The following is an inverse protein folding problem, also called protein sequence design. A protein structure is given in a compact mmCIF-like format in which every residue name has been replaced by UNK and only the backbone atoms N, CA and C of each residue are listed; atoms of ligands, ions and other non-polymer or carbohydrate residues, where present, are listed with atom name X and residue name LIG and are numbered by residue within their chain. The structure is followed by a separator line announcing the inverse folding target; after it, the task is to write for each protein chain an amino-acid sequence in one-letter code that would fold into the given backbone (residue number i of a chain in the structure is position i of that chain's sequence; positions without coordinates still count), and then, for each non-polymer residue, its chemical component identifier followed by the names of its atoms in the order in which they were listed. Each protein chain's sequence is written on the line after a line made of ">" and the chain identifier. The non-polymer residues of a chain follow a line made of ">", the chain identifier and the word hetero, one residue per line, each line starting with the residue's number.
data_IF_408382060392
#
_entry.id   IF_408382060392
#
_cell.length_a   1.000
_cell.length_b   1.000
_cell.length_c   1.000
_cell.angle_alpha   90.00
_cell.angle_beta   90.00
_cell.angle_gamma   90.00
#
_symmetry.space_group_name_H-M   'P 1'
#
loop_
_entity.id
_entity.type
_entity.pdbx_description
1 polymer ?
#
# COMPACT_ATOMS: atom_id res chain seq x y z
N UNK A 1 17.98 3.17 14.73
CA UNK A 1 17.47 3.66 15.77
C UNK A 1 16.14 3.67 16.15
N UNK A 2 14.84 3.32 15.60
CA UNK A 2 13.79 2.95 16.24
C UNK A 2 13.38 1.50 16.44
N UNK A 3 14.55 0.55 16.02
CA UNK A 3 13.44 -1.07 16.18
C UNK A 3 14.25 -1.04 17.45
N UNK A 4 15.50 -0.81 17.92
CA UNK A 4 16.35 -0.94 19.62
C UNK A 4 15.49 -0.27 20.20
N UNK A 5 14.50 0.37 20.16
CA UNK A 5 13.25 0.13 21.13
C UNK A 5 12.51 -0.99 21.59
N UNK A 6 12.43 -1.93 20.78
CA UNK A 6 11.63 -3.34 20.53
C UNK A 6 12.79 -3.92 21.09
N UNK A 7 14.38 -3.97 21.34
CA UNK A 7 15.30 -5.34 21.64
C UNK A 7 15.05 -6.21 22.36
N UNK A 8 14.35 -6.05 23.36
CA UNK A 8 13.61 -6.75 24.47
C UNK A 8 12.39 -8.13 23.87
N UNK A 9 12.04 -7.10 22.59
CA UNK A 9 10.92 -7.94 22.12
C UNK A 9 10.56 -8.46 20.85
N UNK A 10 12.37 -9.02 20.15
CA UNK A 10 12.54 -9.21 19.25
C UNK A 10 11.65 -9.88 18.47
N UNK A 11 11.65 -11.15 19.13
CA UNK A 11 10.56 -12.40 18.19
C UNK A 11 8.99 -12.07 18.59
N UNK A 12 8.53 -10.61 18.75
CA UNK A 12 7.16 -10.33 19.17
C UNK A 12 6.83 -9.59 18.60
N UNK A 13 8.27 -8.58 17.38
CA UNK A 13 7.78 -7.58 16.55
C UNK A 13 7.23 -7.98 14.90
N UNK A 14 5.89 -7.28 14.99
CA UNK A 14 5.15 -7.21 13.99
C UNK A 14 5.43 -6.15 13.21
N UNK A 15 5.77 -5.89 12.12
CA UNK A 15 5.88 -4.47 11.08
C UNK A 15 5.03 -4.71 9.85
N UNK A 16 3.46 -3.89 9.56
CA UNK A 16 3.29 -4.27 9.05
C UNK A 16 3.12 -2.86 7.68
N UNK A 17 3.56 -2.96 6.58
CA UNK A 17 3.55 -1.81 5.50
C UNK A 17 2.59 -1.56 4.74
N UNK A 18 1.76 -1.01 4.49
CA UNK A 18 0.50 -0.89 3.80
C UNK A 18 0.94 -0.40 2.38
N UNK A 19 1.42 -0.90 1.52
CA UNK A 19 2.00 -1.29 -0.06
C UNK A 19 0.73 -1.16 -1.07
N UNK A 20 0.71 -0.74 -2.31
CA UNK A 20 0.13 -0.90 -3.27
C UNK A 20 0.64 -1.90 -4.92
N UNK A 21 -0.66 -2.27 -5.32
CA UNK A 21 0.20 -2.70 -6.87
C UNK A 21 0.76 -1.78 -7.74
N UNK A 22 0.52 -0.40 -6.95
CA UNK A 22 1.58 0.66 -7.63
C UNK A 22 3.09 0.72 -7.05
N UNK A 23 3.51 -0.10 -6.06
CA UNK A 23 5.06 -0.47 -5.57
C UNK A 23 5.39 -1.43 -6.69
N UNK A 24 4.92 -2.37 -7.61
CA UNK A 24 5.26 -3.15 -8.20
C UNK A 24 5.23 -3.11 -9.84
N UNK A 25 3.52 -2.34 -9.70
CA UNK A 25 3.37 -2.60 -11.55
C UNK A 25 3.22 -0.58 -11.58
N UNK A 26 3.78 -0.36 -12.87
CA UNK A 26 3.63 1.24 -13.55
C UNK A 26 1.93 2.02 -13.09
N UNK A 27 1.93 2.70 -12.75
CA UNK A 27 0.43 3.35 -13.47
C UNK A 27 0.75 4.89 -13.30
N UNK A 28 0.07 5.33 -14.75
CA UNK A 28 0.87 6.66 -15.22
C UNK A 28 -0.26 7.87 -14.41
N UNK A 29 0.52 8.97 -13.97
CA UNK A 29 -0.35 9.73 -13.06
C UNK A 29 -0.32 9.84 -11.93
N UNK A 30 0.89 8.49 -11.14
CA UNK A 30 1.36 8.33 -9.95
C UNK A 30 2.21 8.11 -9.50
N UNK A 31 3.44 8.85 -10.62
CA UNK A 31 4.85 8.55 -10.21
C UNK A 31 5.39 8.79 -8.85
N UNK A 32 5.24 10.01 -7.94
CA UNK A 32 5.44 10.05 -6.81
C UNK A 32 4.38 8.87 -5.87
N UNK A 33 3.57 8.14 -5.87
CA UNK A 33 2.91 7.76 -5.65
C UNK A 33 3.58 6.03 -5.83
N UNK A 34 3.77 5.93 -7.22
CA UNK A 34 4.27 4.08 -7.23
C UNK A 34 5.98 4.66 -6.46
N UNK A 35 6.58 5.44 -6.74
CA UNK A 35 7.93 5.76 -6.51
C UNK A 35 8.02 5.61 -4.89
N UNK A 36 7.40 6.33 -3.48
CA UNK A 36 7.20 6.19 -3.00
C UNK A 36 6.62 5.10 -2.16
N UNK A 37 6.09 3.96 -2.72
CA UNK A 37 5.33 2.30 -2.26
C UNK A 37 6.55 1.74 -2.82
N UNK A 38 7.10 1.58 -3.62
CA UNK A 38 7.92 0.70 -4.30
C UNK A 38 9.19 1.36 -3.81
N UNK A 39 9.93 1.90 -2.93
CA UNK A 39 10.75 2.59 -1.78
C UNK A 39 10.50 1.73 -0.88
N UNK A 40 9.32 1.72 -0.21
CA UNK A 40 8.95 1.55 1.16
C UNK A 40 8.67 0.44 1.28
N UNK A 41 8.56 -0.27 -0.19
CA UNK A 41 8.09 -1.71 0.02
C UNK A 41 9.59 -2.45 -0.22
N UNK A 42 10.98 -2.41 -1.00
CA UNK A 42 12.32 -2.55 -0.85
C UNK A 42 12.59 -1.95 0.61
N UNK A 43 12.63 -0.96 0.96
CA UNK A 43 12.91 -0.80 2.59
C UNK A 43 12.74 -1.50 3.16
N UNK A 44 11.32 -2.28 3.10
CA UNK A 44 10.73 -3.18 4.44
C UNK A 44 11.26 -5.01 3.93
N UNK A 45 11.60 -4.75 2.70
CA UNK A 45 12.46 -6.22 1.81
C UNK A 45 13.01 -6.52 2.68
N UNK A 46 14.60 -5.28 2.77
CA UNK A 46 15.79 -5.14 3.18
C UNK A 46 15.68 -5.37 4.62
N UNK A 47 15.25 -4.56 5.17
CA UNK A 47 14.60 -4.63 6.81
C UNK A 47 14.78 -5.98 7.46
N UNK A 48 13.54 -7.02 6.55
CA UNK A 48 13.48 -8.32 7.31
C UNK A 48 14.74 -8.82 7.11
N UNK A 49 15.31 -9.33 5.69
CA UNK A 49 16.81 -9.67 5.52
C UNK A 49 17.47 -9.76 6.63
N UNK A 50 17.78 -8.30 6.94
CA UNK A 50 19.00 -7.69 8.30
C UNK A 50 18.13 -8.20 9.27
N UNK A 51 17.15 -8.37 9.87
CA UNK A 51 16.24 -8.60 10.83
C UNK A 51 15.61 -9.74 10.70
N UNK A 52 16.33 -11.10 10.97
CA UNK A 52 15.38 -12.12 10.90
C UNK A 52 14.49 -12.83 11.53
N UNK A 53 14.52 -11.99 12.94
CA UNK A 53 13.52 -12.54 13.99
C UNK A 53 12.69 -11.37 13.86
N UNK A 54 12.63 -10.41 12.96
CA UNK A 54 11.37 -9.43 13.03
C UNK A 54 10.21 -10.34 11.68
N UNK A 55 9.22 -9.74 12.13
CA UNK A 55 8.03 -10.29 10.99
C UNK A 55 7.73 -9.13 10.08
N UNK A 56 8.11 -8.71 9.16
CA UNK A 56 7.60 -7.98 7.78
C UNK A 56 6.77 -8.16 6.71
N UNK A 57 5.46 -7.54 6.84
CA UNK A 57 4.45 -7.68 5.91
C UNK A 57 4.41 -6.47 4.99
N UNK A 58 4.77 -6.53 3.88
CA UNK A 58 4.04 -5.72 2.72
C UNK A 58 2.58 -6.27 2.63
N UNK A 59 1.81 -5.10 2.75
CA UNK A 59 0.31 -5.81 2.77
C UNK A 59 -0.65 -4.86 1.15
N UNK A 60 -0.78 -5.25 0.30
CA UNK A 60 -1.61 -4.25 -0.90
C UNK A 60 -2.78 -4.65 -0.83
N UNK A 61 -3.86 -3.62 0.08
CA UNK A 61 -5.01 -3.84 -0.09
C UNK A 61 -6.18 -3.62 -0.80
N UNK A 62 -5.82 -3.74 -1.99
CA UNK A 62 -6.35 -3.55 -3.46
C UNK A 62 -7.26 -2.04 -3.34
N UNK A 63 -8.05 -2.00 -4.40
CA UNK A 63 -9.11 -0.91 -4.52
C UNK A 63 -9.80 -0.85 -3.68
N UNK A 64 -9.73 0.18 -2.94
CA UNK A 64 -10.68 0.25 -1.63
C UNK A 64 -11.69 1.52 -1.64
N UNK A 65 -12.93 1.22 -1.65
CA UNK A 65 -13.49 2.60 -1.56
C UNK A 65 -13.34 3.49 -0.41
N UNK A 66 -12.50 4.54 -0.20
CA UNK A 66 -11.88 5.36 0.09
C UNK A 66 -11.97 6.66 -0.05
N UNK A 67 -11.57 7.84 0.79
CA UNK A 67 -11.55 9.18 0.18
C UNK A 67 -10.24 9.26 -1.04
N UNK A 68 -9.52 8.87 -1.06
CA UNK A 68 -8.30 8.48 -1.88
C UNK A 68 -8.97 8.39 -3.63
N UNK A 69 -9.85 7.27 -3.33
CA UNK A 69 -10.39 7.39 -4.88
C UNK A 69 -11.00 8.60 -5.38
N UNK A 70 -11.96 9.02 -4.12
CA UNK A 70 -12.50 10.20 -4.93
C UNK A 70 -11.32 11.44 -5.42
N UNK A 71 -10.73 11.46 -4.58
CA UNK A 71 -9.62 12.56 -4.50
C UNK A 71 -9.22 12.14 -6.13
N UNK A 72 -8.63 11.28 -6.54
CA UNK A 72 -7.78 10.93 -7.77
C UNK A 72 -9.23 11.38 -8.81
N UNK A 73 -10.37 10.84 -8.54
CA UNK A 73 -11.35 10.91 -9.66
C UNK A 73 -11.74 12.53 -9.82
N UNK A 74 -11.60 13.35 -8.44
CA UNK A 74 -11.64 15.16 -8.74
C UNK A 74 -10.61 15.13 -9.45
N UNK A 75 -9.18 15.46 -8.92
CA UNK A 75 -8.25 16.00 -8.93
C UNK A 75 -7.10 15.23 -10.24
N UNK A 76 -7.49 14.07 -10.19
CA UNK A 76 -6.27 13.96 -11.53
C UNK A 76 -6.56 14.57 -13.13
N UNK A 77 -4.89 14.81 -13.35
CA UNK A 77 -4.77 15.44 -14.24
C UNK A 77 -4.63 14.32 -15.95
N UNK A 78 -4.38 13.37 -15.24
CA UNK A 78 -4.56 12.16 -16.27
C UNK A 78 -6.03 11.73 -16.48
N UNK A 79 -6.55 11.85 -17.94
CA UNK A 79 -7.79 11.28 -18.12
C UNK A 79 -8.13 9.73 -17.94
N UNK A 80 -6.79 9.59 -18.36
CA UNK A 80 -7.54 7.53 -18.45
C UNK A 80 -7.15 7.14 -16.82
N UNK A 81 -6.83 7.52 -15.81
CA UNK A 81 -6.08 7.54 -14.41
C UNK A 81 -8.02 7.57 -13.93
N UNK A 82 -8.24 8.75 -14.19
CA UNK A 82 -9.41 8.91 -13.84
C UNK A 82 -10.70 8.35 -13.98
N UNK A 83 -10.37 8.02 -15.78
CA UNK A 83 -11.69 6.99 -16.15
C UNK A 83 -11.58 5.38 -15.66
N UNK A 84 -10.56 5.13 -15.44
CA UNK A 84 -9.83 3.93 -14.38
C UNK A 84 -10.80 3.77 -13.00
N UNK A 85 -10.72 4.48 -12.61
CA UNK A 85 -11.01 4.69 -10.91
C UNK A 85 -12.60 5.14 -10.77
N UNK A 86 -13.28 5.96 -12.12
CA UNK A 86 -14.75 5.64 -12.65
C UNK A 86 -15.06 4.34 -12.85
N UNK A 87 -14.35 3.88 -13.18
CA UNK A 87 -15.07 1.93 -13.69
C UNK A 87 -14.91 1.52 -12.58
N UNK A 88 -14.34 1.70 -11.72
CA UNK A 88 -14.17 0.76 -10.49
C UNK A 88 -15.19 1.19 -9.86
N UNK A 89 -15.45 2.05 -9.48
CA UNK A 89 -17.03 2.84 -8.81
C UNK A 89 -18.05 2.45 -9.21
N UNK A 90 -18.35 2.43 -10.81
CA UNK A 90 -19.33 2.24 -11.31
C UNK A 90 -19.26 0.67 -11.64
N UNK A 91 -18.65 -0.08 -11.64
CA UNK A 91 -18.73 -1.73 -11.67
C UNK A 91 -18.92 -2.72 -10.51
N UNK A 92 -19.17 -1.48 -8.89
CA UNK A 92 -18.69 -2.33 -7.92
C UNK A 92 -17.43 -2.86 -7.31
N UNK A 93 -16.74 -2.84 -8.37
CA UNK A 93 -15.46 -3.49 -8.12
C UNK A 93 -14.37 -3.02 -7.08
N UNK A 94 -14.80 -1.99 -5.89
CA UNK A 94 -14.34 -1.83 -5.13
C UNK A 94 -14.85 -2.61 -3.71
N UNK A 95 -13.40 -2.65 -3.08
CA UNK A 95 -13.24 -3.13 -1.47
C UNK A 95 -14.20 -2.18 -0.33
N UNK A 96 -15.09 -2.66 0.57
CA UNK A 96 -15.27 -1.82 1.53
C UNK A 96 -13.76 -2.00 2.54
N UNK A 97 -13.76 -1.34 3.30
CA UNK A 97 -12.23 -1.07 4.08
C UNK A 97 -12.26 -2.65 5.43
N UNK A 98 -13.42 -2.59 5.68
CA UNK A 98 -13.61 -3.77 6.37
C UNK A 98 -13.31 -5.57 5.77
N UNK A 99 -13.33 -5.51 4.57
CA UNK A 99 -13.23 -6.38 3.89
C UNK A 99 -12.03 -7.03 3.67
N UNK A 100 -11.11 -5.99 3.52
CA UNK A 100 -9.24 -5.90 3.26
C UNK A 100 -8.69 -6.03 4.73
N UNK A 101 -9.11 -5.08 5.64
CA UNK A 101 -8.90 -5.51 7.04
C UNK A 101 -9.19 -6.89 7.94
N UNK A 102 -9.88 -7.43 7.31
CA UNK A 102 -10.22 -8.67 7.84
C UNK A 102 -9.47 -10.12 6.94
N UNK A 103 -9.02 -9.48 5.95
CA UNK A 103 -7.74 -10.11 4.68
C UNK A 103 -6.39 -10.31 5.38
N UNK A 104 -6.21 -9.50 6.60
CA UNK A 104 -4.80 -9.49 6.86
C UNK A 104 -4.34 -9.92 8.27
#
# INVERSE_FOLDING_TARGET
>A
QFLKIFESLEDRVFIVNISSLCAVKPMSGMAYYCCGKSAREMYFRVLAEENKHIKVLNYAPGPVETAMIDFIIDRAVNKNLKDVFISFKKQGTLLKPEMTAKKC
#
